data_IF_352840123614
#
_entry.id   IF_352840123614
#
_cell.length_a   1.000
_cell.length_b   1.000
_cell.length_c   1.000
_cell.angle_alpha   90.00
_cell.angle_beta   90.00
_cell.angle_gamma   90.00
#
_symmetry.space_group_name_H-M   'P 1'
#
loop_
_entity.id
_entity.type
_entity.pdbx_description
1 polymer ?
#
# COMPACT_ATOMS: atom_id res chain seq x y z
N UNK A 1 4.28 7.58 -3.46
CA UNK A 1 4.20 7.55 -4.89
C UNK A 1 2.62 7.45 -5.53
N UNK A 2 2.19 7.69 -6.99
CA UNK A 2 0.91 6.93 -6.98
C UNK A 2 0.62 8.03 -8.64
N UNK A 3 -0.54 7.38 -9.27
CA UNK A 3 -0.50 7.47 -10.87
C UNK A 3 -1.18 9.04 -11.03
N UNK A 4 -0.93 10.14 -11.26
CA UNK A 4 -2.32 11.35 -11.61
C UNK A 4 -3.56 10.98 -12.38
N UNK A 5 -2.77 10.50 -13.24
CA UNK A 5 -4.06 10.26 -14.06
C UNK A 5 -5.28 9.43 -13.50
N UNK A 6 -5.46 8.56 -12.84
CA UNK A 6 -6.26 7.65 -12.21
C UNK A 6 -6.59 7.81 -10.72
N UNK A 7 -5.41 8.26 -9.97
CA UNK A 7 -5.41 9.19 -8.50
C UNK A 7 -6.62 9.90 -8.15
N UNK A 8 -8.02 9.21 -8.68
CA UNK A 8 -9.15 10.21 -8.20
C UNK A 8 -9.16 10.41 -6.57
N UNK A 9 -8.29 9.86 -6.10
CA UNK A 9 -8.81 9.66 -4.27
C UNK A 9 -7.32 10.59 -3.80
N UNK A 10 -6.05 11.03 -4.42
CA UNK A 10 -4.90 11.56 -4.23
C UNK A 10 -5.24 12.41 -3.18
N UNK A 11 -5.68 13.28 -2.87
CA UNK A 11 -5.93 14.43 -1.60
C UNK A 11 -6.32 13.51 -0.33
N UNK A 12 -7.57 12.46 -1.18
CA UNK A 12 -7.93 11.34 0.59
C UNK A 12 -7.09 10.80 1.69
N UNK A 13 -5.46 10.50 0.37
CA UNK A 13 -4.85 9.44 1.30
C UNK A 13 -3.72 10.54 0.78
N UNK A 14 -3.26 11.40 0.66
CA UNK A 14 -2.09 12.49 0.81
C UNK A 14 -2.60 13.15 1.91
N UNK A 15 -3.55 13.63 2.25
CA UNK A 15 -3.24 14.55 3.47
C UNK A 15 -3.31 13.72 4.96
N UNK A 16 -3.98 13.24 5.01
CA UNK A 16 -3.47 12.40 6.48
C UNK A 16 -1.82 12.06 6.26
N UNK A 17 -1.35 11.10 5.05
CA UNK A 17 -0.17 10.77 5.03
C UNK A 17 0.66 12.20 5.40
N UNK A 18 0.11 12.93 4.78
CA UNK A 18 1.19 14.18 4.65
C UNK A 18 1.48 15.09 6.10
N UNK A 19 0.20 14.73 6.79
CA UNK A 19 0.05 15.13 8.52
C UNK A 19 0.99 13.93 9.22
N UNK A 20 0.99 12.63 9.12
CA UNK A 20 1.49 11.80 10.00
C UNK A 20 2.92 11.63 9.35
N UNK A 21 4.01 11.73 8.07
CA UNK A 21 5.07 12.57 7.86
C UNK A 21 4.87 13.21 8.55
N UNK A 22 4.91 14.61 8.50
CA UNK A 22 5.86 15.37 9.62
C UNK A 22 5.10 15.60 10.84
N UNK A 23 4.38 15.26 11.35
CA UNK A 23 3.86 14.66 12.86
C UNK A 23 5.41 13.86 13.00
N UNK A 24 6.19 12.73 12.40
CA UNK A 24 7.16 12.31 12.72
C UNK A 24 8.71 12.68 12.00
N UNK A 25 8.86 13.86 11.77
CA UNK A 25 9.45 14.59 11.42
C UNK A 25 10.51 14.39 10.04
N UNK A 26 9.39 13.49 9.09
CA UNK A 26 9.31 12.95 7.69
C UNK A 26 9.17 14.25 6.47
N UNK A 27 10.02 13.95 5.66
CA UNK A 27 9.68 15.18 4.46
C UNK A 27 8.87 14.15 3.49
N UNK A 28 7.05 14.72 3.58
CA UNK A 28 6.71 13.93 2.43
C UNK A 28 6.75 14.75 0.88
N UNK A 29 7.18 14.07 -0.08
CA UNK A 29 7.65 14.02 -1.00
C UNK A 29 6.73 13.05 -2.16
N UNK A 30 5.53 14.25 -3.17
CA UNK A 30 4.56 13.19 -3.79
C UNK A 30 5.59 12.89 -4.84
N UNK A 31 5.60 11.44 -5.68
CA UNK A 31 6.20 11.12 -6.39
C UNK A 31 5.40 10.51 -7.38
N UNK A 32 4.88 11.71 -8.91
CA UNK A 32 3.74 11.14 -9.85
C UNK A 32 4.26 9.78 -10.26
N UNK A 33 3.76 8.80 -11.01
CA UNK A 33 4.09 7.74 -12.33
C UNK A 33 3.15 7.87 -13.19
N UNK A 34 3.15 8.51 -14.48
CA UNK A 34 2.16 7.32 -14.85
C UNK A 34 2.47 6.53 -15.89
N UNK A 35 3.64 5.65 -16.31
CA UNK A 35 3.57 4.69 -17.00
C UNK A 35 5.48 4.16 -16.50
N UNK A 36 5.67 2.82 -16.93
CA UNK A 36 6.66 2.55 -16.78
C UNK A 36 8.36 3.21 -16.38
N UNK A 37 8.49 3.54 -17.89
CA UNK A 37 9.83 4.76 -17.54
C UNK A 37 9.70 5.66 -16.90
N UNK A 38 8.55 6.14 -16.30
CA UNK A 38 8.52 7.28 -15.17
C UNK A 38 8.98 6.70 -13.64
N UNK A 39 8.74 5.21 -13.56
CA UNK A 39 8.73 4.64 -12.21
C UNK A 39 10.49 4.48 -12.52
N UNK A 40 11.00 3.74 -13.63
CA UNK A 40 12.29 3.88 -13.49
C UNK A 40 13.20 5.09 -13.12
N UNK A 41 12.74 6.49 -13.96
CA UNK A 41 13.05 7.78 -13.63
C UNK A 41 13.35 8.21 -11.67
N UNK A 42 11.87 7.66 -11.83
CA UNK A 42 11.20 8.13 -10.51
C UNK A 42 12.42 7.48 -9.20
N UNK A 43 12.72 6.71 -9.21
CA UNK A 43 14.34 6.04 -8.12
C UNK A 43 15.64 6.63 -8.70
N UNK A 44 16.05 7.22 -10.03
CA UNK A 44 17.25 7.44 -10.07
C UNK A 44 17.29 8.92 -9.91
N UNK A 45 16.55 9.66 -8.84
CA UNK A 45 16.65 10.65 -8.30
C UNK A 45 16.54 10.80 -6.67
N UNK A 46 16.68 9.02 -6.50
CA UNK A 46 16.24 9.24 -4.80
C UNK A 46 17.51 9.02 -4.26
N UNK A 47 17.75 9.02 -2.79
CA UNK A 47 18.90 8.88 -1.47
C UNK A 47 18.42 7.59 -0.81
N UNK A 48 19.59 6.85 -0.82
CA UNK A 48 19.40 5.35 0.78
C UNK A 48 18.60 5.61 1.64
N UNK A 49 18.82 7.24 2.08
CA UNK A 49 17.73 7.43 3.44
C UNK A 49 16.16 7.80 3.30
N UNK A 50 15.82 7.62 1.75
CA UNK A 50 14.09 7.72 1.60
C UNK A 50 13.31 6.30 1.92
N UNK A 51 12.34 6.40 2.13
CA UNK A 51 11.39 5.47 1.88
C UNK A 51 9.82 5.63 1.05
N UNK A 52 9.80 4.82 0.67
CA UNK A 52 8.48 4.78 -0.32
C UNK A 52 7.29 4.04 0.36
N UNK A 53 6.14 4.99 0.04
CA UNK A 53 5.02 4.64 0.33
C UNK A 53 4.17 4.52 -0.92
N UNK A 54 4.05 3.09 -1.34
CA UNK A 54 3.06 2.84 -2.07
C UNK A 54 1.36 3.17 -2.13
N UNK A 55 0.68 4.16 -3.14
CA UNK A 55 -0.55 4.79 -2.51
C UNK A 55 -1.31 3.44 -3.33
N UNK A 56 -2.94 3.15 -3.25
CA UNK A 56 -3.85 2.41 -3.60
C UNK A 56 -3.87 2.64 -5.03
N UNK A 57 -3.70 2.72 -6.02
CA UNK A 57 -4.13 2.65 -7.40
C UNK A 57 -3.62 1.37 -8.53
N UNK A 58 -5.05 1.15 -9.52
CA UNK A 58 -4.54 0.19 -10.13
C UNK A 58 -3.37 0.43 -11.03
N UNK A 59 -2.77 0.97 -11.28
CA UNK A 59 -1.37 0.90 -11.97
C UNK A 59 -0.08 0.62 -11.18
N UNK A 60 0.13 1.43 -9.94
CA UNK A 60 0.66 0.52 -8.76
C UNK A 60 0.56 -0.55 -8.50
N UNK A 61 -0.83 -1.37 -8.45
CA UNK A 61 -1.04 -2.38 -8.06
C UNK A 61 -0.39 -3.43 -9.16
N UNK A 62 -0.77 -2.80 -10.77
CA UNK A 62 -0.91 -3.97 -12.16
C UNK A 62 1.46 -3.64 -12.06
N UNK A 63 1.63 -2.39 -11.55
CA UNK A 63 3.25 -2.82 -11.55
C UNK A 63 4.27 -2.98 -10.03
N UNK A 64 3.41 -3.59 -9.27
CA UNK A 64 4.17 -3.46 -7.75
C UNK A 64 5.59 -4.18 -7.79
N UNK A 65 5.35 -5.23 -9.00
CA UNK A 65 6.71 -6.27 -8.48
C UNK A 65 7.49 -5.34 -9.30
N UNK A 66 7.63 -5.09 -10.82
CA UNK A 66 8.84 -3.95 -11.35
C UNK A 66 8.95 -2.80 -9.71
N UNK A 67 8.20 -2.19 -9.34
CA UNK A 67 8.04 -0.89 -8.17
C UNK A 67 8.92 -1.72 -7.14
N UNK A 68 8.85 -3.11 -6.31
CA UNK A 68 9.25 -3.21 -5.75
C UNK A 68 10.78 -4.07 -5.67
N UNK A 69 11.22 -4.36 -7.22
CA UNK A 69 12.40 -4.73 -7.79
C UNK A 69 13.21 -3.55 -7.63
N UNK A 70 12.68 -2.43 -7.97
CA UNK A 70 13.74 -1.06 -8.07
C UNK A 70 13.99 -0.67 -6.91
N UNK A 71 12.91 -0.49 -6.16
CA UNK A 71 12.93 0.15 -4.50
C UNK A 71 14.08 -1.03 -3.70
N UNK A 72 14.14 -1.90 -4.27
CA UNK A 72 15.23 -2.82 -3.39
C UNK A 72 16.64 -2.96 -4.89
N UNK A 73 16.95 -2.97 -5.55
CA UNK A 73 17.78 -2.46 -6.26
C UNK A 73 18.31 -1.20 -5.81
N UNK A 74 17.96 0.11 -5.57
CA UNK A 74 18.17 1.66 -4.70
C UNK A 74 18.12 1.28 -3.24
N UNK A 75 17.53 0.45 -2.68
CA UNK A 75 18.05 -0.09 -0.73
C UNK A 75 16.75 1.07 -0.38
N UNK A 76 15.49 1.14 -1.21
CA UNK A 76 14.27 2.14 -0.31
C UNK A 76 13.83 0.91 0.21
N UNK A 77 13.19 1.02 1.14
CA UNK A 77 12.11 0.48 1.99
C UNK A 77 10.54 0.85 1.74
N UNK A 78 10.21 -0.33 1.11
CA UNK A 78 8.60 -0.13 0.77
C UNK A 78 7.80 0.15 2.39
N UNK A 79 6.68 0.90 1.82
CA UNK A 79 5.37 0.49 2.87
C UNK A 79 4.20 0.79 2.08
N UNK A 80 3.52 -0.82 1.89
CA UNK A 80 1.90 -1.15 0.71
C UNK A 80 0.97 -0.68 1.83
N UNK A 81 -0.15 -0.33 0.98
CA UNK A 81 -1.43 -0.08 1.59
C UNK A 81 -2.27 -1.02 1.11
N UNK A 82 -2.01 -1.97 0.46
CA UNK A 82 -2.39 -3.32 -0.37
C UNK A 82 -1.08 -4.35 0.12
N UNK A 83 -1.69 -5.90 -0.09
CA UNK A 83 -1.25 -7.12 0.20
C UNK A 83 -0.22 -6.91 -1.12
N UNK A 84 1.23 -6.95 -0.78
CA UNK A 84 2.08 -7.17 -1.70
C UNK A 84 3.01 -8.05 -1.72
N UNK A 85 3.65 -8.82 -2.50
CA UNK A 85 4.78 -9.55 -2.95
C UNK A 85 6.19 -8.85 -2.74
N UNK A 86 6.75 -8.51 -2.07
CA UNK A 86 7.78 -7.73 -2.39
C UNK A 86 8.03 -6.13 -1.59
N UNK A 87 7.06 -5.88 -1.25
CA UNK A 87 7.45 -4.49 -0.08
C UNK A 87 7.94 -5.13 1.05
N UNK A 88 8.06 -4.38 2.36
CA UNK A 88 8.82 -4.66 3.47
C UNK A 88 8.06 -4.72 4.55
N UNK A 89 6.55 -4.05 4.16
CA UNK A 89 5.47 -3.38 5.19
C UNK A 89 4.43 -3.45 4.03
N UNK A 90 3.51 -4.21 4.57
CA UNK A 90 2.18 -4.24 3.94
C UNK A 90 1.20 -4.02 5.18
N UNK A 91 0.50 -3.07 5.39
CA UNK A 91 -0.81 -2.69 5.98
C UNK A 91 -2.19 -2.28 5.48
N UNK A 92 -2.90 -3.33 5.02
CA UNK A 92 -4.20 -3.42 4.15
C UNK A 92 -5.43 -3.85 4.69
N UNK A 93 -6.52 -3.54 4.16
CA UNK A 93 -7.76 -3.92 4.67
C UNK A 93 -7.46 -6.03 3.78
N UNK A 94 -8.18 -6.43 4.85
CA UNK A 94 -8.37 -7.89 4.77
C UNK A 94 -9.04 -8.36 2.79
N UNK A 95 -8.48 -8.75 2.28
CA UNK A 95 -9.06 -8.70 0.92
C UNK A 95 -10.11 -9.34 0.62
N UNK A 96 -10.54 -10.82 1.51
CA UNK A 96 -11.05 -12.05 1.34
C UNK A 96 -12.07 -11.56 2.43
N UNK A 97 -11.72 -10.96 3.26
CA UNK A 97 -13.28 -10.39 4.23
C UNK A 97 -13.83 -9.25 3.45
N UNK A 98 -13.38 -8.65 2.76
CA UNK A 98 -14.22 -7.38 1.76
C UNK A 98 -15.11 -8.40 1.10
N UNK A 99 -14.62 -9.44 -0.31
CA UNK A 99 -15.12 -9.92 -1.05
C UNK A 99 -16.58 -11.00 0.02
N UNK A 100 -16.22 -11.38 1.20
CA UNK A 100 -16.92 -12.20 1.71
C UNK A 100 -18.36 -11.74 2.25
N UNK A 101 -17.94 -9.97 2.33
CA UNK A 101 -19.05 -9.00 3.14
C UNK A 101 -20.25 -8.60 1.89
N UNK A 102 -19.21 -8.38 1.04
CA UNK A 102 -19.80 -8.44 -0.38
C UNK A 102 -20.81 -8.91 -1.09
N UNK A 103 -20.83 -10.41 -1.34
CA UNK A 103 -21.71 -11.38 -0.88
C UNK A 103 -22.84 -11.18 -0.47
N UNK A 104 -23.04 -10.45 0.81
CA UNK A 104 -24.58 -10.31 1.27
C UNK A 104 -25.01 -9.39 0.54
N UNK A 105 -24.75 -8.24 0.37
CA UNK A 105 -24.83 -6.99 -0.57
C UNK A 105 -25.83 -7.80 -1.69
N UNK A 106 -24.75 -8.84 -2.63
CA UNK A 106 -25.34 -9.17 -3.75
C UNK A 106 -27.00 -10.20 -3.78
N UNK A 107 -26.67 -10.99 -2.61
CA UNK A 107 -27.82 -11.33 -2.59
C UNK A 107 -29.18 -10.72 -1.93
N UNK A 108 -28.89 -9.73 -1.25
CA UNK A 108 -29.90 -8.94 -1.23
C UNK A 108 -30.52 -8.05 -2.20
N UNK A 109 -29.42 -7.58 -2.88
CA UNK A 109 -29.84 -7.10 -4.37
C UNK A 109 -30.31 -8.17 -5.11
N UNK A 110 -30.11 -9.00 -5.57
CA UNK A 110 -30.80 -10.44 -6.13
C UNK A 110 -32.27 -10.58 -5.93
N UNK A 111 -32.16 -10.59 -4.27
CA UNK A 111 -33.63 -10.63 -3.57
C UNK A 111 -34.67 -9.04 -4.10
N UNK A 112 -33.80 -8.47 -4.40
CA UNK A 112 -35.18 -6.72 -4.66
C UNK A 112 -34.44 -5.98 -3.74
N UNK A 113 -33.34 -5.70 -3.05
CA UNK A 113 -33.39 -4.32 -2.22
C UNK A 113 -32.97 -3.44 -2.98
N UNK A 114 -32.68 -2.67 -3.18
CA UNK A 114 -32.65 -1.14 -3.69
C UNK A 114 -31.15 -0.94 -3.40
N UNK A 115 -30.38 -1.08 -4.79
CA UNK A 115 -28.77 -0.42 -4.42
C UNK A 115 -28.69 0.99 -3.32
N UNK A 116 -29.69 1.76 -3.41
CA UNK A 116 -29.50 3.08 -3.11
C UNK A 116 -30.19 2.78 -1.52
N UNK A 117 -30.69 2.18 -1.40
CA UNK A 117 -31.21 1.40 0.61
C UNK A 117 -29.93 0.56 1.40
N UNK A 118 -29.26 0.75 0.45
CA UNK A 118 -27.74 -0.22 1.16
C UNK A 118 -26.65 0.37 1.58
N UNK A 119 -26.60 0.86 2.87
CA UNK A 119 -24.93 1.60 3.45
C UNK A 119 -23.83 1.38 2.73
N UNK A 120 -23.49 2.41 2.60
CA UNK A 120 -21.64 1.99 2.14
C UNK A 120 -21.13 1.15 3.86
N UNK A 121 -20.34 0.10 2.83
CA UNK A 121 -19.50 0.00 3.91
C UNK A 121 -17.91 -0.30 4.26
N UNK A 122 -17.37 -0.16 5.21
CA UNK A 122 -16.03 0.15 4.95
C UNK A 122 -15.09 -1.12 5.74
N UNK A 123 -13.95 -1.05 5.38
CA UNK A 123 -13.14 -2.40 5.45
C UNK A 123 -13.26 -2.54 7.69
N UNK A 124 -13.29 -3.24 8.31
CA UNK A 124 -13.31 -3.91 9.75
C UNK A 124 -12.02 -4.67 9.87
N UNK A 125 -11.70 -5.17 9.06
CA UNK A 125 -10.52 -6.56 9.73
C UNK A 125 -9.11 -5.56 8.74
N UNK A 126 -8.00 -5.88 8.67
CA UNK A 126 -7.03 -4.97 8.30
C UNK A 126 -5.71 -5.98 8.33
N UNK A 127 -4.90 -6.15 7.91
CA UNK A 127 -3.58 -6.94 8.23
C UNK A 127 -2.45 -6.06 8.50
N UNK A 128 -1.63 -6.75 9.30
CA UNK A 128 -0.23 -5.99 9.24
C UNK A 128 0.67 -7.23 8.68
N UNK A 129 1.00 -7.15 7.66
CA UNK A 129 2.22 -8.01 6.84
C UNK A 129 3.54 -7.78 6.74
N UNK A 130 4.57 -8.15 7.49
CA UNK A 130 6.12 -7.89 7.79
C UNK A 130 7.00 -8.72 6.69
N UNK A 131 7.57 -8.09 5.62
CA UNK A 131 8.32 -9.12 5.00
C UNK A 131 10.13 -9.35 5.60
N UNK A 132 10.80 -10.77 6.25
CA UNK A 132 11.51 -10.71 6.68
C UNK A 132 12.70 -10.69 5.88
N UNK A 133 12.67 -11.24 4.69
CA UNK A 133 13.54 -11.57 3.26
C UNK A 133 13.65 -10.30 2.53
N UNK A 134 12.94 -9.21 2.33
CA UNK A 134 13.05 -7.60 2.34
C UNK A 134 13.95 -7.28 3.47
N UNK A 135 13.23 -7.60 4.65
CA UNK A 135 14.17 -6.66 5.50
C UNK A 135 15.54 -6.79 5.41
N UNK A 136 16.20 -8.58 5.19
CA UNK A 136 17.39 -9.29 5.15
C UNK A 136 18.02 -8.26 4.40
N UNK A 137 17.69 -8.38 2.80
CA UNK A 137 18.11 -7.41 1.76
C UNK A 137 18.27 -6.16 1.64
N UNK A 138 17.44 -5.53 2.59
CA UNK A 138 18.20 -3.91 2.88
C UNK A 138 18.64 -3.85 4.14
N UNK A 139 19.25 -4.86 4.60
CA UNK A 139 20.16 -4.88 5.90
C UNK A 139 19.31 -4.31 7.25
N UNK A 140 17.67 -4.48 7.43
CA UNK A 140 16.94 -3.90 8.33
C UNK A 140 16.87 -5.20 9.20
N UNK A 141 17.30 -4.42 10.52
CA UNK A 141 16.58 -5.62 11.75
C UNK A 141 15.12 -5.05 11.82
N UNK A 142 14.26 -5.93 12.16
CA UNK A 142 12.73 -5.75 12.46
C UNK A 142 12.49 -5.93 13.95
N UNK A 143 12.20 -4.70 14.56
CA UNK A 143 12.02 -5.02 16.15
C UNK A 143 11.48 -6.05 16.57
N UNK A 144 11.54 -6.77 17.59
CA UNK A 144 10.52 -8.46 18.07
C UNK A 144 9.16 -7.71 18.37
N UNK A 145 8.84 -6.48 19.05
CA UNK A 145 8.02 -5.93 19.52
C UNK A 145 6.80 -5.88 17.94
N UNK A 146 7.81 -5.42 17.16
CA UNK A 146 6.83 -4.97 15.77
C UNK A 146 6.73 -5.87 15.42
N UNK A 147 7.23 -7.84 14.47
CA UNK A 147 7.13 -8.75 14.58
C UNK A 147 5.76 -9.76 15.21
N UNK A 148 5.54 -9.08 16.80
CA UNK A 148 4.37 -9.83 17.47
C UNK A 148 3.33 -9.13 17.45
N UNK A 149 3.64 -7.50 16.83
CA UNK A 149 2.07 -7.40 16.18
C UNK A 149 1.63 -7.73 15.11
N UNK A 150 2.29 -8.36 14.23
CA UNK A 150 1.84 -8.15 12.93
C UNK A 150 0.68 -9.61 12.77
N UNK A 151 0.29 -9.91 12.10
CA UNK A 151 -0.80 -10.80 11.77
C UNK A 151 0.20 -11.78 10.69
N UNK A 152 0.44 -11.68 10.06
CA UNK A 152 1.80 -12.54 9.28
C UNK A 152 2.90 -11.95 9.08
N UNK A 153 3.82 -13.05 9.05
CA UNK A 153 5.28 -12.91 8.96
C UNK A 153 5.96 -13.64 7.81
N UNK A 154 6.18 -13.07 6.41
CA UNK A 154 6.59 -14.06 5.21
C UNK A 154 8.19 -13.66 5.26
N UNK A 155 9.06 -14.86 4.78
CA UNK A 155 9.95 -14.99 4.27
C UNK A 155 10.27 -15.82 2.82
#
# INVERSE_FOLDING_TARGET
MFNPAIATYFDYYWKPFEAAARAADVTPIPLPVGNVADIEEAFATRDRDDGLVLMSDAFLTVNRVLINEKALQFRIPVVAGISQSGSLISYAPDIEDLFRRSASYVDKILRGASPADLPVQLPTKFQLIINLNTAKALNLTVPPTLLASADEVIE
#
